data_IF_632026733995
#
_entry.id   IF_632026733995
#
_cell.length_a   1.000
_cell.length_b   1.000
_cell.length_c   1.000
_cell.angle_alpha   90.00
_cell.angle_beta   90.00
_cell.angle_gamma   90.00
#
_symmetry.space_group_name_H-M   'P 1'
#
loop_
_entity.id
_entity.type
_entity.pdbx_description
1 polymer ?
#
# COMPACT_ATOMS: atom_id res chain seq x y z
N UNK A 1 -61.88 -45.79 -56.74
CA UNK A 1 -63.42 -46.43 -55.68
C UNK A 1 -62.77 -47.39 -55.04
N UNK A 2 -63.19 -47.92 -54.07
CA UNK A 2 -64.06 -47.72 -52.98
C UNK A 2 -63.57 -47.62 -51.75
N UNK A 3 -64.08 -46.26 -51.03
CA UNK A 3 -65.55 -45.76 -50.50
C UNK A 3 -66.19 -47.10 -49.66
N UNK A 4 -65.89 -46.83 -48.23
CA UNK A 4 -66.95 -47.80 -47.22
C UNK A 4 -66.14 -47.34 -45.66
N UNK A 5 -66.06 -45.98 -44.93
CA UNK A 5 -67.15 -45.55 -43.89
C UNK A 5 -67.68 -47.03 -43.19
N UNK A 6 -67.06 -46.18 -42.03
CA UNK A 6 -68.16 -46.99 -40.53
C UNK A 6 -68.40 -45.48 -39.82
N UNK A 7 -69.86 -45.14 -39.87
CA UNK A 7 -70.01 -44.07 -39.29
C UNK A 7 -71.62 -44.79 -37.82
N UNK A 8 -70.58 -44.91 -36.60
CA UNK A 8 -72.05 -44.07 -35.76
C UNK A 8 -72.04 -44.54 -34.21
N UNK A 9 -72.42 -44.57 -33.43
CA UNK A 9 -71.91 -42.85 -32.69
C UNK A 9 -72.15 -42.96 -31.25
N UNK A 10 -72.12 -41.58 -30.94
CA UNK A 10 -72.70 -41.48 -29.22
C UNK A 10 -71.74 -41.25 -27.97
N UNK A 11 -71.60 -39.97 -27.15
CA UNK A 11 -71.01 -40.10 -26.18
C UNK A 11 -70.26 -38.43 -25.75
N UNK A 12 -71.72 -37.59 -25.66
CA UNK A 12 -71.32 -36.16 -25.07
C UNK A 12 -71.09 -36.38 -23.62
N UNK A 13 -69.42 -35.99 -23.53
CA UNK A 13 -69.38 -35.29 -22.03
C UNK A 13 -68.53 -34.14 -22.07
N UNK A 14 -68.93 -33.10 -21.95
CA UNK A 14 -68.09 -31.31 -21.80
C UNK A 14 -67.53 -31.77 -21.03
N UNK A 15 -66.20 -31.48 -20.76
CA UNK A 15 -65.32 -31.28 -19.85
C UNK A 15 -64.82 -29.82 -20.24
N UNK A 16 -65.16 -28.82 -19.44
CA UNK A 16 -64.73 -27.85 -18.96
C UNK A 16 -63.26 -27.77 -18.38
N UNK A 17 -62.27 -27.44 -19.33
CA UNK A 17 -61.03 -27.74 -18.65
C UNK A 17 -60.91 -25.86 -18.21
N UNK A 18 -60.89 -25.96 -16.98
CA UNK A 18 -60.41 -24.51 -16.38
C UNK A 18 -58.86 -24.48 -16.22
N UNK A 19 -58.26 -23.71 -17.35
CA UNK A 19 -57.40 -23.21 -17.16
C UNK A 19 -56.92 -22.52 -15.87
N UNK A 20 -56.47 -23.06 -15.19
CA UNK A 20 -55.53 -22.38 -14.00
C UNK A 20 -54.45 -21.95 -14.41
N UNK A 21 -54.79 -20.31 -14.94
CA UNK A 21 -52.89 -19.30 -14.93
C UNK A 21 -52.38 -19.46 -13.84
N UNK A 22 -51.21 -20.42 -13.58
CA UNK A 22 -49.91 -20.70 -12.68
C UNK A 22 -49.58 -19.23 -13.04
N UNK A 23 -49.94 -18.33 -12.11
CA UNK A 23 -49.09 -16.76 -12.19
C UNK A 23 -48.02 -17.40 -11.29
N UNK A 24 -47.06 -17.72 -12.19
CA UNK A 24 -45.26 -17.76 -11.58
C UNK A 24 -45.32 -16.34 -11.23
N UNK A 25 -46.00 -16.19 -9.73
CA UNK A 25 -44.89 -15.01 -9.21
C UNK A 25 -42.90 -15.01 -9.20
N UNK A 26 -42.57 -13.97 -9.93
CA UNK A 26 -41.27 -14.02 -10.23
C UNK A 26 -40.93 -13.36 -9.17
N UNK A 27 -40.36 -13.88 -7.95
CA UNK A 27 -40.26 -12.89 -7.15
C UNK A 27 -38.86 -12.06 -7.14
N UNK A 28 -38.44 -10.70 -7.49
CA UNK A 28 -37.45 -10.11 -7.73
C UNK A 28 -36.37 -10.67 -7.46
N UNK A 29 -35.70 -11.18 -7.87
CA UNK A 29 -34.04 -11.94 -6.94
C UNK A 29 -33.43 -10.46 -6.56
N UNK A 30 -33.52 -10.33 -5.14
CA UNK A 30 -32.55 -9.20 -4.37
C UNK A 30 -31.56 -8.84 -5.00
N UNK A 31 -31.26 -7.69 -6.42
CA UNK A 31 -29.74 -7.29 -5.90
C UNK A 31 -29.25 -7.72 -5.18
N UNK A 32 -28.07 -8.90 -5.14
CA UNK A 32 -27.47 -9.31 -4.19
C UNK A 32 -26.49 -7.91 -4.15
N UNK A 33 -26.22 -7.46 -3.13
CA UNK A 33 -25.74 -6.46 -2.61
C UNK A 33 -24.13 -6.47 -3.03
N UNK A 34 -23.85 -5.84 -4.28
CA UNK A 34 -22.36 -5.97 -4.70
C UNK A 34 -21.48 -5.35 -3.19
N UNK A 35 -21.04 -6.39 -2.30
CA UNK A 35 -20.55 -5.86 -1.54
C UNK A 35 -19.12 -4.78 -2.09
N UNK A 36 -19.98 -3.36 -1.62
CA UNK A 36 -18.61 -2.16 -2.45
C UNK A 36 -17.51 -2.76 -1.63
N UNK A 37 -16.10 -3.03 -2.15
CA UNK A 37 -14.65 -2.49 -1.40
C UNK A 37 -14.94 -1.82 -0.79
N UNK A 38 -14.05 -1.77 0.33
CA UNK A 38 -14.04 -0.55 1.46
C UNK A 38 -13.26 0.41 0.64
N UNK A 39 -13.03 1.57 1.23
CA UNK A 39 -12.66 2.34 0.68
C UNK A 39 -10.86 2.52 0.56
N UNK A 40 -9.97 2.89 -0.14
CA UNK A 40 -8.57 2.83 -0.41
C UNK A 40 -7.98 3.59 0.39
N UNK A 41 -7.04 2.87 1.23
CA UNK A 41 -6.38 3.83 2.01
C UNK A 41 -5.45 5.01 1.94
N UNK A 42 -4.75 5.70 2.78
CA UNK A 42 -3.80 6.55 2.78
C UNK A 42 -2.90 5.83 3.87
N UNK A 43 -1.62 5.49 3.37
CA UNK A 43 -0.53 5.27 4.36
C UNK A 43 0.28 6.78 4.37
N UNK A 44 1.45 6.62 4.98
CA UNK A 44 2.85 8.16 5.05
C UNK A 44 3.76 6.82 5.44
N UNK A 45 4.77 7.68 4.55
CA UNK A 45 6.33 8.15 5.32
C UNK A 45 7.12 9.03 5.25
N UNK A 46 8.13 9.18 5.55
CA UNK A 46 8.80 10.38 5.60
C UNK A 46 10.06 9.92 4.57
N UNK A 47 10.30 11.17 3.84
CA UNK A 47 11.10 11.18 2.71
C UNK A 47 12.56 12.36 3.03
N UNK A 48 13.58 11.05 3.17
CA UNK A 48 14.78 12.18 3.21
C UNK A 48 15.29 12.76 1.72
N UNK A 49 15.12 13.35 1.04
CA UNK A 49 15.66 13.69 0.15
C UNK A 49 16.80 14.74 -0.57
N UNK A 50 16.94 15.07 -1.53
CA UNK A 50 18.13 15.56 -2.28
C UNK A 50 17.86 16.55 -3.31
N UNK A 51 17.84 18.45 -2.93
CA UNK A 51 17.33 19.35 -3.84
C UNK A 51 18.39 19.07 -5.44
N UNK A 52 18.24 20.39 -6.26
CA UNK A 52 18.60 20.52 -6.89
C UNK A 52 20.57 21.29 -6.22
N UNK A 53 20.16 22.21 -5.47
CA UNK A 53 21.39 22.69 -4.66
C UNK A 53 22.25 21.16 -3.59
N UNK A 54 21.87 20.75 -4.00
CA UNK A 54 22.44 19.37 -2.86
C UNK A 54 22.04 19.31 -1.56
N UNK A 55 20.99 19.90 -1.00
CA UNK A 55 20.61 20.27 0.12
C UNK A 55 19.26 18.92 0.54
N UNK A 56 19.39 18.35 1.47
CA UNK A 56 18.71 17.19 2.07
C UNK A 56 17.79 17.98 2.65
N UNK A 57 16.36 17.56 2.64
CA UNK A 57 14.78 17.66 2.84
C UNK A 57 14.15 16.78 3.81
N UNK A 58 13.06 17.15 4.82
CA UNK A 58 12.36 15.66 5.21
C UNK A 58 10.89 16.77 4.62
N UNK A 59 10.29 14.88 3.96
CA UNK A 59 8.68 15.55 3.83
C UNK A 59 7.88 14.14 4.01
N UNK A 60 7.02 14.66 4.78
CA UNK A 60 5.77 13.57 4.75
C UNK A 60 5.10 13.91 3.60
N UNK A 61 4.82 12.39 3.19
CA UNK A 61 4.66 11.41 1.88
C UNK A 61 3.61 10.36 1.87
N UNK A 62 2.35 10.60 1.34
CA UNK A 62 1.57 9.79 1.34
C UNK A 62 1.67 8.51 0.38
N UNK A 63 1.25 7.46 0.55
CA UNK A 63 1.31 6.53 -0.46
C UNK A 63 -0.54 5.96 -0.66
N UNK A 64 -0.82 5.81 -1.42
CA UNK A 64 -2.75 5.73 -2.18
C UNK A 64 -2.67 4.86 -3.16
N UNK A 65 -1.19 4.52 -3.59
CA UNK A 65 -1.73 3.43 -5.24
C UNK A 65 -1.67 2.16 -4.88
N UNK A 66 -2.78 2.12 -4.26
CA UNK A 66 -3.26 0.66 -3.47
C UNK A 66 -4.15 -0.59 -4.40
N UNK A 67 -3.62 -1.63 -4.59
CA UNK A 67 -4.61 -2.02 -5.15
C UNK A 67 -5.37 -3.70 -4.38
N UNK A 68 -6.75 -3.68 -3.97
CA UNK A 68 -7.24 -4.70 -3.57
C UNK A 68 -6.72 -5.81 -3.91
N UNK A 69 -6.09 -6.79 -3.82
CA UNK A 69 -6.03 -8.00 -4.10
C UNK A 69 -5.97 -8.90 -3.05
N UNK A 70 -5.68 -10.52 -3.08
CA UNK A 70 -5.05 -11.17 -2.73
C UNK A 70 -3.76 -11.87 -2.54
N UNK A 71 -2.59 -11.20 -1.41
CA UNK A 71 -1.63 -11.66 -1.42
C UNK A 71 -1.28 -13.44 -1.88
N UNK A 72 -1.28 -13.88 -0.90
CA UNK A 72 -1.52 -15.65 -1.55
C UNK A 72 -2.93 -16.15 -0.74
N UNK A 73 -3.27 -17.15 -1.71
CA UNK A 73 -4.77 -17.67 -1.78
C UNK A 73 -3.95 -18.91 -0.45
N UNK A 74 -5.06 -19.52 0.64
CA UNK A 74 -6.56 -18.75 0.80
C UNK A 74 -6.82 -17.44 1.41
N UNK A 75 -5.69 -16.26 1.75
CA UNK A 75 -6.49 -15.17 2.30
C UNK A 75 -6.69 -14.55 1.51
N UNK A 76 -7.62 -13.77 2.46
CA UNK A 76 -8.55 -12.58 1.95
C UNK A 76 -7.83 -11.50 1.45
N UNK A 77 -8.29 -10.77 0.93
CA UNK A 77 -7.62 -9.38 -0.18
C UNK A 77 -7.43 -8.34 1.01
N UNK A 78 -6.12 -7.59 0.89
CA UNK A 78 -5.57 -6.69 1.48
C UNK A 78 -5.05 -5.56 0.21
N UNK A 79 -5.27 -4.34 1.31
CA UNK A 79 -4.72 -3.05 0.39
C UNK A 79 -3.04 -3.25 -0.01
N UNK A 80 -3.01 -3.55 -1.68
CA UNK A 80 -1.34 -3.62 -1.87
C UNK A 80 -1.02 -2.81 -2.57
N UNK A 81 0.25 -1.39 -2.53
CA UNK A 81 0.98 -1.00 -3.29
C UNK A 81 2.63 -1.62 -3.38
N UNK A 82 2.90 -2.32 -4.61
CA UNK A 82 4.00 -2.94 -4.91
C UNK A 82 5.00 -1.99 -5.84
N UNK A 83 6.10 -1.84 -5.03
CA UNK A 83 6.88 -1.74 -5.49
C UNK A 83 7.66 -2.12 -5.94
N UNK A 84 8.85 -1.39 -7.05
CA UNK A 84 9.70 -1.83 -8.44
C UNK A 84 10.16 -3.39 -7.70
N UNK A 85 10.03 -4.90 -7.90
CA UNK A 85 10.68 -5.66 -7.54
C UNK A 85 12.11 -5.50 -8.25
N UNK A 86 13.22 -6.10 -7.05
CA UNK A 86 15.01 -5.75 -7.13
C UNK A 86 15.37 -6.48 -6.21
N UNK A 87 16.84 -6.29 -6.10
CA UNK A 87 17.23 -6.89 -5.30
C UNK A 87 17.87 -5.88 -4.32
N UNK A 88 16.77 -6.56 -2.89
CA UNK A 88 17.10 -5.81 -1.52
C UNK A 88 17.90 -6.61 -0.32
N UNK A 89 18.10 -5.69 0.40
CA UNK A 89 19.12 -6.84 1.72
C UNK A 89 18.81 -5.61 2.82
N UNK A 90 17.63 -6.61 3.58
CA UNK A 90 17.35 -6.44 4.76
C UNK A 90 17.95 -6.80 6.59
N UNK A 91 18.60 -5.67 7.01
CA UNK A 91 19.14 -6.07 8.35
C UNK A 91 18.35 -5.28 9.03
N UNK A 92 18.93 -5.86 10.64
CA UNK A 92 18.27 -5.38 11.65
C UNK A 92 19.47 -5.22 12.09
N UNK A 93 19.18 -3.55 13.01
CA UNK A 93 20.26 -3.07 13.67
C UNK A 93 19.91 -2.51 14.56
N UNK A 94 20.93 -2.56 15.81
CA UNK A 94 20.69 -1.86 17.23
C UNK A 94 21.44 -0.65 17.25
N UNK A 95 21.19 0.55 17.23
CA UNK A 95 21.83 1.87 18.06
C UNK A 95 21.89 1.76 19.36
N UNK A 96 23.35 1.58 20.09
CA UNK A 96 23.58 1.97 21.91
C UNK A 96 22.77 3.03 21.98
N UNK A 97 22.26 2.74 23.15
CA UNK A 97 22.13 4.23 24.19
C UNK A 97 22.58 5.30 23.89
N UNK A 98 22.39 6.80 22.80
CA UNK A 98 23.14 7.69 22.99
C UNK A 98 23.68 7.86 21.65
N UNK A 99 23.49 6.73 20.74
CA UNK A 99 24.31 6.84 19.57
C UNK A 99 23.72 8.40 18.66
N UNK A 100 24.95 8.79 17.97
CA UNK A 100 24.93 9.58 16.96
C UNK A 100 25.60 9.44 15.92
N UNK A 101 24.72 9.78 14.80
CA UNK A 101 25.32 9.12 13.38
C UNK A 101 26.13 10.52 12.52
N UNK A 102 25.78 11.51 13.58
CA UNK A 102 26.61 12.72 12.84
C UNK A 102 26.46 12.71 11.24
N UNK A 103 26.56 14.05 10.72
CA UNK A 103 26.07 14.75 9.40
C UNK A 103 26.67 13.57 8.40
N UNK A 104 26.13 12.46 7.99
CA UNK A 104 26.49 11.61 6.58
C UNK A 104 25.26 11.12 5.51
N UNK A 105 25.18 10.86 4.16
CA UNK A 105 24.65 10.40 3.66
C UNK A 105 24.07 9.11 4.11
N UNK A 106 22.78 8.18 3.57
CA UNK A 106 22.86 6.94 3.54
C UNK A 106 23.03 6.05 2.62
N UNK A 107 24.04 4.98 2.86
CA UNK A 107 24.85 4.54 1.87
C UNK A 107 24.25 3.92 0.79
N UNK A 108 22.66 3.70 0.95
CA UNK A 108 21.86 3.45 0.13
C UNK A 108 20.71 4.15 -0.06
N UNK A 109 19.50 4.28 -0.71
CA UNK A 109 18.30 4.20 -1.30
C UNK A 109 17.77 3.09 -0.60
N UNK A 110 17.38 3.60 0.84
CA UNK A 110 17.13 2.46 1.87
C UNK A 110 15.26 2.97 2.73
N UNK A 111 14.93 1.74 2.95
CA UNK A 111 13.71 2.15 4.39
C UNK A 111 14.20 2.08 5.63
N UNK A 112 13.69 2.82 6.42
CA UNK A 112 14.20 2.55 7.90
C UNK A 112 12.96 2.23 8.99
N UNK A 113 12.82 1.55 9.49
CA UNK A 113 11.34 1.46 10.28
C UNK A 113 12.30 1.23 11.88
N UNK A 114 12.26 2.35 12.99
CA UNK A 114 12.12 1.71 14.44
C UNK A 114 11.11 0.49 14.51
N UNK A 115 11.48 -0.20 15.45
CA UNK A 115 11.04 -1.37 15.60
C UNK A 115 10.88 -1.52 17.26
N UNK A 116 11.34 -0.35 18.02
CA UNK A 116 11.53 0.12 19.09
C UNK A 116 12.32 1.41 19.51
N UNK A 117 12.21 2.19 20.45
CA UNK A 117 12.84 3.23 20.64
C UNK A 117 12.15 4.44 20.08
N UNK A 118 12.65 5.44 20.12
CA UNK A 118 12.83 6.31 18.89
C UNK A 118 13.90 7.04 18.27
N UNK A 119 14.42 7.79 17.47
CA UNK A 119 15.24 8.36 16.77
C UNK A 119 15.36 9.88 15.97
N UNK A 120 15.89 10.74 15.91
CA UNK A 120 15.01 11.61 15.26
C UNK A 120 16.58 11.39 13.44
N UNK A 121 15.93 12.58 12.47
CA UNK A 121 16.80 12.68 11.46
C UNK A 121 16.64 14.40 11.00
N UNK A 122 17.68 14.97 11.41
CA UNK A 122 17.71 16.36 10.53
C UNK A 122 18.12 16.70 9.53
N UNK A 123 17.39 17.03 8.10
CA UNK A 123 17.92 17.22 7.37
C UNK A 123 18.88 18.91 7.13
N UNK A 124 19.58 18.71 6.11
CA UNK A 124 19.94 19.86 5.83
C UNK A 124 19.53 21.42 5.97
N UNK A 125 18.32 21.50 5.53
CA UNK A 125 17.42 22.68 5.45
C UNK A 125 17.15 22.84 6.98
N UNK A 126 17.58 21.93 7.86
CA UNK A 126 17.68 22.33 9.19
C UNK A 126 16.24 21.85 9.70
N UNK A 127 15.46 20.60 9.05
CA UNK A 127 13.47 20.07 9.13
C UNK A 127 14.13 18.83 9.90
N UNK A 128 13.63 19.14 11.34
CA UNK A 128 13.99 17.72 12.33
C UNK A 128 12.76 17.17 12.62
N UNK A 129 12.87 15.77 12.19
CA UNK A 129 12.20 14.73 12.41
C UNK A 129 12.12 14.17 13.58
N UNK A 130 11.39 13.47 14.25
CA UNK A 130 11.34 12.70 15.46
C UNK A 130 10.40 10.99 15.08
N UNK A 131 11.04 10.20 14.87
CA UNK A 131 10.29 9.22 14.64
C UNK A 131 10.53 7.87 15.33
N UNK A 132 9.24 7.30 15.72
CA UNK A 132 9.45 6.27 16.41
C UNK A 132 8.46 4.77 15.97
N UNK A 133 8.46 3.74 16.89
CA UNK A 133 7.81 2.16 16.45
C UNK A 133 6.34 2.52 15.16
N UNK A 134 6.59 1.74 14.11
CA UNK A 134 5.77 1.74 13.11
C UNK A 134 5.77 2.97 12.23
N UNK A 135 6.69 4.40 12.73
CA UNK A 135 7.14 5.33 11.28
C UNK A 135 8.29 4.70 10.56
N UNK A 136 7.73 5.68 9.49
CA UNK A 136 8.73 4.66 8.05
C UNK A 136 9.55 5.77 7.30
N UNK A 137 10.30 5.49 6.95
CA UNK A 137 11.56 6.63 6.44
C UNK A 137 11.35 6.16 5.63
N UNK A 138 12.06 6.64 4.12
CA UNK A 138 12.98 6.57 3.26
C UNK A 138 14.02 7.43 3.24
N UNK A 139 15.38 6.99 3.35
CA UNK A 139 16.61 7.47 3.22
C UNK A 139 17.02 7.71 1.69
N UNK A 140 17.02 8.74 0.67
CA UNK A 140 17.17 8.91 -0.80
C UNK A 140 18.46 10.43 -0.50
N UNK A 141 18.97 10.72 0.64
CA UNK A 141 20.19 12.12 0.21
C UNK A 141 21.38 11.61 -0.10
N UNK A 142 21.44 10.59 -0.71
CA UNK A 142 23.15 10.07 -1.45
C UNK A 142 23.59 11.49 -2.33
N UNK A 143 22.61 12.29 -2.84
CA UNK A 143 23.49 13.07 -3.67
C UNK A 143 23.16 14.45 -3.33
N UNK A 144 23.08 14.86 -2.12
CA UNK A 144 23.76 15.94 -0.96
C UNK A 144 25.17 15.89 -1.30
N UNK A 145 25.22 17.57 -0.82
CA UNK A 145 26.58 18.15 -1.32
C UNK A 145 26.96 18.62 0.21
N UNK A 146 28.50 19.15 0.69
CA UNK A 146 28.79 19.72 1.64
C UNK A 146 28.28 20.98 1.51
N UNK A 147 27.74 21.38 2.78
CA UNK A 147 27.15 23.28 2.44
C UNK A 147 28.88 24.08 3.37
N UNK A 148 28.74 25.18 3.70
CA UNK A 148 29.56 26.16 4.41
C UNK A 148 30.15 26.07 5.45
N UNK A 149 29.43 24.96 5.90
CA UNK A 149 29.15 24.21 7.47
C UNK A 149 30.29 23.18 7.72
N UNK A 150 30.14 22.20 6.21
CA UNK A 150 30.73 21.28 6.12
C UNK A 150 29.63 19.75 6.21
N UNK A 151 28.30 19.79 6.79
CA UNK A 151 27.18 18.98 6.31
C UNK A 151 26.90 18.63 5.70
N UNK A 152 26.85 17.24 5.45
CA UNK A 152 26.43 16.67 4.18
C UNK A 152 25.04 15.68 4.86
N UNK A 153 24.46 15.19 3.47
CA UNK A 153 23.41 14.36 4.01
C UNK A 153 22.32 14.68 5.23
N UNK A 154 22.35 13.79 6.07
CA UNK A 154 21.67 14.07 7.29
C UNK A 154 22.52 13.93 8.48
N UNK A 155 21.90 14.56 10.02
CA UNK A 155 21.86 14.13 11.33
C UNK A 155 21.15 13.65 12.26
N UNK A 156 21.44 12.09 12.65
CA UNK A 156 20.84 11.58 13.15
C UNK A 156 21.29 10.87 14.76
N UNK A 157 20.19 10.67 15.74
CA UNK A 157 20.35 9.98 16.74
C UNK A 157 19.63 9.51 17.89
N UNK A 158 19.69 9.19 18.62
CA UNK A 158 18.59 8.16 19.48
C UNK A 158 17.65 9.61 19.99
N UNK A 159 16.42 9.17 20.37
CA UNK A 159 15.53 10.06 21.76
C UNK A 159 15.48 9.37 22.84
N UNK A 160 16.12 10.05 23.66
CA UNK A 160 16.44 9.47 24.93
C UNK A 160 17.14 8.37 25.43
N UNK A 161 17.08 8.11 26.40
CA UNK A 161 18.71 7.16 26.79
C UNK A 161 19.09 5.60 26.11
N UNK A 162 17.60 4.98 26.20
CA UNK A 162 17.48 4.09 25.60
C UNK A 162 18.21 3.46 24.07
N UNK A 163 18.60 2.21 24.07
CA UNK A 163 18.88 1.78 22.65
C UNK A 163 17.66 1.66 21.63
N UNK A 164 17.63 1.94 20.14
CA UNK A 164 16.65 2.13 19.42
C UNK A 164 16.85 0.51 18.16
N UNK A 165 16.45 0.06 18.01
CA UNK A 165 16.27 -1.26 17.30
C UNK A 165 15.32 -0.57 15.99
N UNK A 166 15.85 -0.64 14.86
CA UNK A 166 15.69 -0.63 13.57
C UNK A 166 15.76 -1.52 12.59
N UNK A 167 14.78 -1.73 11.70
CA UNK A 167 14.96 -2.77 9.99
C UNK A 167 15.21 -1.66 9.47
N UNK A 168 16.02 -2.22 8.54
CA UNK A 168 16.56 -1.32 7.11
C UNK A 168 16.49 -2.16 6.42
N UNK A 169 15.79 -1.56 5.43
CA UNK A 169 15.38 -2.44 3.61
C UNK A 169 16.43 -1.65 2.64
N UNK A 170 17.60 -1.90 2.41
CA UNK A 170 18.27 -1.51 1.39
C UNK A 170 17.76 -1.91 0.07
N UNK A 171 17.68 -0.85 -1.11
CA UNK A 171 16.99 -1.13 -2.31
C UNK A 171 17.74 -0.88 -3.39
N UNK A 172 17.63 -2.06 -4.05
CA UNK A 172 18.81 -1.39 -5.56
C UNK A 172 17.90 -0.61 -6.69
N UNK A 173 17.75 0.94 -6.20
CA UNK A 173 17.36 2.30 -6.34
C UNK A 173 18.55 2.89 -6.96
N UNK A 174 18.52 3.60 -7.73
CA UNK A 174 19.34 5.02 -7.92
C UNK A 174 18.80 6.23 -7.30
N UNK A 175 19.19 6.95 -6.36
CA UNK A 175 18.94 8.13 -6.15
C UNK A 175 18.43 9.59 -6.41
N UNK A 176 17.40 10.12 -6.43
CA UNK A 176 16.50 11.04 -7.31
C UNK A 176 17.32 12.80 -7.04
N UNK A 177 16.79 13.59 -7.53
CA UNK A 177 17.05 15.10 -7.79
C UNK A 177 15.57 15.53 -7.60
N UNK A 178 15.35 16.32 -6.62
CA UNK A 178 13.87 17.15 -6.33
C UNK A 178 12.42 16.44 -6.56
N UNK A 179 12.67 15.36 -6.32
CA UNK A 179 11.06 14.24 -6.42
C UNK A 179 10.99 13.87 -5.06
N UNK A 180 10.45 15.12 -4.18
CA UNK A 180 9.68 14.48 -2.94
C UNK A 180 8.66 13.04 -3.24
N UNK A 181 8.30 12.60 -2.32
CA UNK A 181 6.75 11.62 -2.30
C UNK A 181 7.05 10.85 -4.18
N UNK A 182 7.67 10.36 -4.21
CA UNK A 182 8.26 9.57 -5.68
C UNK A 182 7.55 8.38 -5.62
N UNK A 183 7.64 7.52 -4.08
CA UNK A 183 6.55 6.60 -4.06
C UNK A 183 4.98 6.86 -4.01
N UNK A 184 4.21 6.60 -4.06
CA UNK A 184 2.76 7.20 -4.38
C UNK A 184 1.72 6.72 -4.17
#
# INVERSE_FOLDING_TARGET
>A
MPMGNDQRPCGRAGVLALLAGMVFAVCPVGAADAETAPPRPTMWYWHNWTDHDGISHMTKCPVRDFDLKTMSAPAGPQWQDRLKSGPEQVIFTVQPAHWNGAWHPDPKVQWIIPLKGAWYVTAMDGHKVVMGPGEVSLGEDQLSRRDPQGHVGHDAGNVGDDPVELMVVQVDEAPTVDQPCRFR
#
